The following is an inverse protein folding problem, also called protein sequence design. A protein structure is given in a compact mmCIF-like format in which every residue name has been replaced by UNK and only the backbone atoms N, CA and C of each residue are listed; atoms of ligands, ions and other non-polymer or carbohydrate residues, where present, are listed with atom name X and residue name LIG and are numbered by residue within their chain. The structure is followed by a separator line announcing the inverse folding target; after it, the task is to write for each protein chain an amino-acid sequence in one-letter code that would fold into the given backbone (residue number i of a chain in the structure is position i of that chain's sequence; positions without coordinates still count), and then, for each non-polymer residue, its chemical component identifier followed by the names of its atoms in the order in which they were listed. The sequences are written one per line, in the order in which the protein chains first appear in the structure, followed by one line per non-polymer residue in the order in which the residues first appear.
data_IF_404703067493
#
_entry.id   IF_404703067493
#
_cell.length_a   1.000
_cell.length_b   1.000
_cell.length_c   1.000
_cell.angle_alpha   90.00
_cell.angle_beta   90.00
_cell.angle_gamma   90.00
#
_symmetry.space_group_name_H-M   'P 1'
#
loop_
_entity.id
_entity.type
_entity.pdbx_description
1 polymer ?
#
# COMPACT_ATOMS: atom_id res chain seq x y z
N UNK A 1 -17.44 28.49 -2.28
CA UNK A 1 -16.48 27.68 -1.02
C UNK A 1 -16.00 26.07 -2.51
N UNK A 2 -14.77 26.03 -2.76
CA UNK A 2 -14.41 25.09 -3.90
C UNK A 2 -15.16 23.97 -2.80
N UNK A 3 -15.31 22.97 -3.99
CA UNK A 3 -16.24 21.35 -3.59
C UNK A 3 -15.59 20.24 -4.25
N UNK A 4 -15.48 19.19 -3.78
CA UNK A 4 -15.00 17.85 -4.41
C UNK A 4 -15.92 16.71 -4.29
N UNK A 5 -15.25 15.67 -5.40
CA UNK A 5 -15.95 14.64 -5.25
C UNK A 5 -14.67 13.08 -4.60
N UNK A 6 -14.53 12.61 -4.19
CA UNK A 6 -13.69 11.71 -3.21
C UNK A 6 -14.64 10.37 -3.40
N UNK A 7 -14.19 9.52 -4.63
CA UNK A 7 -14.83 7.98 -4.39
C UNK A 7 -13.60 6.70 -4.31
N UNK A 8 -13.83 5.73 -4.00
CA UNK A 8 -13.30 4.29 -3.50
C UNK A 8 -12.13 4.58 -2.18
N UNK A 9 -12.36 5.39 -1.59
CA UNK A 9 -11.00 6.09 -0.55
C UNK A 9 -11.34 5.18 0.72
N UNK A 10 -10.57 3.54 0.49
CA UNK A 10 -10.65 2.63 1.85
C UNK A 10 -8.81 2.55 2.33
N UNK A 11 -8.05 3.37 1.61
CA UNK A 11 -6.39 3.27 2.23
C UNK A 11 -6.21 4.67 3.20
N UNK A 12 -5.16 4.42 3.20
CA UNK A 12 -4.36 5.42 4.40
C UNK A 12 -4.01 6.72 3.86
N UNK A 13 -4.22 7.08 2.12
CA UNK A 13 -4.37 8.09 1.55
C UNK A 13 -5.88 8.54 1.71
N UNK A 14 -6.42 7.72 1.70
CA UNK A 14 -8.16 7.56 0.82
C UNK A 14 -8.96 8.31 2.41
N UNK A 15 -8.69 7.89 3.47
CA UNK A 15 -9.35 8.32 4.89
C UNK A 15 -8.31 9.93 4.98
N UNK A 16 -7.73 9.92 5.00
CA UNK A 16 -6.89 11.86 5.03
C UNK A 16 -7.85 12.72 4.19
N UNK A 17 -8.18 12.04 2.42
CA UNK A 17 -8.43 12.84 1.65
C UNK A 17 -10.04 12.98 1.92
N UNK A 18 -11.15 11.75 2.40
CA UNK A 18 -12.18 11.85 3.08
C UNK A 18 -12.29 12.59 4.49
N UNK A 19 -12.09 12.82 4.98
CA UNK A 19 -11.54 13.65 6.27
C UNK A 19 -11.23 15.04 6.17
N UNK A 20 -10.31 15.34 4.93
CA UNK A 20 -10.66 17.05 4.72
C UNK A 20 -11.52 17.37 3.46
N UNK A 21 -12.24 16.38 2.86
CA UNK A 21 -13.52 16.53 1.79
C UNK A 21 -15.00 16.57 1.65
N UNK A 22 -14.97 15.72 2.83
CA UNK A 22 -16.33 15.32 3.26
C UNK A 22 -17.22 14.66 1.94
N UNK A 23 -18.17 13.89 2.39
CA UNK A 23 -18.65 12.87 2.12
C UNK A 23 -18.03 11.53 0.98
N UNK A 24 -18.04 10.33 1.91
CA UNK A 24 -17.70 9.14 1.50
C UNK A 24 -18.90 8.60 0.41
N UNK A 25 -18.77 8.25 -0.44
CA UNK A 25 -19.44 7.34 -1.89
C UNK A 25 -18.63 5.78 -2.51
N UNK A 26 -19.32 4.58 -1.64
CA UNK A 26 -19.04 3.90 -2.20
C UNK A 26 -19.58 2.50 -3.31
N UNK A 27 -19.32 2.67 -4.51
CA UNK A 27 -19.85 2.69 -5.47
C UNK A 27 -19.26 0.88 -6.30
N UNK A 28 -19.82 -0.33 -5.84
CA UNK A 28 -18.95 -1.73 -6.65
C UNK A 28 -19.59 -1.74 -7.90
N UNK A 29 -19.79 -1.46 -8.93
CA UNK A 29 -20.49 -2.08 -9.93
C UNK A 29 -21.50 -1.62 -10.38
N UNK A 30 -22.20 -0.54 -10.15
CA UNK A 30 -23.07 0.25 -11.05
C UNK A 30 -23.31 0.81 -12.11
N UNK A 31 -23.73 0.73 -12.99
CA UNK A 31 -24.11 1.33 -14.18
C UNK A 31 -23.80 2.94 -14.18
N UNK A 32 -23.46 3.40 -15.16
CA UNK A 32 -23.50 5.08 -15.28
C UNK A 32 -24.74 5.67 -15.13
N UNK A 33 -25.83 4.86 -15.74
CA UNK A 33 -26.91 5.24 -15.17
C UNK A 33 -27.06 5.46 -13.43
N UNK A 34 -27.04 4.31 -12.92
CA UNK A 34 -27.50 4.31 -11.48
C UNK A 34 -26.64 5.13 -10.57
N UNK A 35 -25.19 5.18 -11.09
CA UNK A 35 -24.16 6.37 -11.02
C UNK A 35 -24.98 7.99 -10.82
N UNK A 36 -25.70 7.83 -11.85
CA UNK A 36 -26.03 9.29 -12.25
C UNK A 36 -27.20 9.67 -11.67
N UNK A 37 -28.35 9.08 -10.94
CA UNK A 37 -29.04 9.22 -9.73
C UNK A 37 -28.59 9.74 -8.07
N UNK A 38 -27.34 8.48 -8.00
CA UNK A 38 -26.44 9.13 -6.90
C UNK A 38 -25.69 10.39 -7.29
N UNK A 39 -25.62 10.98 -8.08
CA UNK A 39 -24.71 12.11 -9.08
C UNK A 39 -25.57 13.69 -8.75
N UNK A 40 -27.25 13.25 -8.79
CA UNK A 40 -27.90 14.27 -10.00
C UNK A 40 -28.09 15.74 -8.74
N UNK A 41 -27.72 15.61 -7.23
CA UNK A 41 -27.71 16.67 -6.78
C UNK A 41 -26.63 17.05 -6.13
N UNK A 42 -24.99 16.33 -6.90
CA UNK A 42 -23.98 16.64 -6.24
C UNK A 42 -22.98 18.20 -7.40
N UNK A 43 -22.71 19.09 -6.99
CA UNK A 43 -21.91 20.33 -7.23
C UNK A 43 -20.65 20.36 -6.99
N UNK A 44 -19.84 19.45 -7.76
CA UNK A 44 -18.30 19.73 -6.86
C UNK A 44 -17.29 20.25 -8.43
N UNK A 45 -16.56 20.99 -7.71
CA UNK A 45 -15.64 21.85 -9.11
C UNK A 45 -13.79 20.55 -9.02
N UNK A 46 -13.85 20.07 -8.07
CA UNK A 46 -12.62 18.69 -8.20
C UNK A 46 -13.00 17.25 -7.88
N UNK A 47 -12.28 16.67 -8.35
CA UNK A 47 -12.59 14.95 -8.93
C UNK A 47 -11.58 14.27 -8.08
N UNK A 48 -11.32 13.86 -7.08
CA UNK A 48 -10.30 12.80 -6.41
C UNK A 48 -10.70 11.30 -7.06
N UNK A 49 -10.51 10.64 -8.01
CA UNK A 49 -11.34 9.33 -8.15
C UNK A 49 -9.86 8.58 -7.54
N UNK A 50 -10.33 7.50 -6.33
CA UNK A 50 -9.26 6.72 -5.86
C UNK A 50 -10.04 5.42 -5.72
N UNK A 51 -10.82 4.78 -6.62
CA UNK A 51 -11.72 3.47 -6.76
C UNK A 51 -10.36 2.74 -7.12
N UNK A 52 -10.07 1.32 -6.98
CA UNK A 52 -9.56 0.09 -7.32
C UNK A 52 -10.04 -0.65 -7.27
N UNK A 53 -10.17 -2.11 -7.93
CA UNK A 53 -10.71 -3.14 -7.80
C UNK A 53 -9.71 -3.96 -8.84
N UNK A 54 -9.05 -4.73 -7.41
CA UNK A 54 -8.07 -6.02 -7.73
C UNK A 54 -8.94 -7.24 -8.66
N UNK A 55 -8.28 -7.89 -9.77
CA UNK A 55 -8.64 -8.72 -10.43
C UNK A 55 -7.37 -10.00 -10.49
N UNK A 56 -7.25 -10.97 -10.53
CA UNK A 56 -6.20 -12.19 -10.23
C UNK A 56 -5.35 -12.06 -11.65
N UNK A 57 -6.56 -11.72 -12.95
CA UNK A 57 -5.59 -11.48 -14.64
C UNK A 57 -5.48 -9.95 -14.36
N UNK A 58 -4.77 -9.49 -15.45
CA UNK A 58 -3.98 -8.32 -15.58
C UNK A 58 -5.04 -7.21 -16.18
N UNK A 59 -5.11 -8.17 -17.41
CA UNK A 59 -6.39 -7.82 -18.75
C UNK A 59 -7.59 -7.18 -17.78
N UNK A 60 -8.31 -8.25 -17.44
CA UNK A 60 -9.56 -8.46 -16.33
C UNK A 60 -9.62 -6.61 -15.34
N UNK A 61 -8.73 -6.85 -14.63
CA UNK A 61 -8.12 -5.85 -13.68
C UNK A 61 -8.42 -4.56 -14.84
N UNK A 62 -7.55 -4.34 -15.44
CA UNK A 62 -7.41 -3.37 -16.47
C UNK A 62 -8.72 -3.12 -16.84
N UNK A 63 -9.71 -4.08 -17.70
CA UNK A 63 -11.08 -3.77 -17.96
C UNK A 63 -11.99 -3.35 -17.05
N UNK A 64 -11.33 -3.89 -15.31
CA UNK A 64 -12.55 -3.87 -14.74
C UNK A 64 -12.45 -1.97 -13.94
N UNK A 65 -11.22 -1.99 -13.71
CA UNK A 65 -10.89 -0.58 -13.32
C UNK A 65 -11.35 0.50 -14.64
N UNK A 66 -10.95 0.25 -16.08
CA UNK A 66 -11.26 1.25 -17.19
C UNK A 66 -12.76 1.42 -17.06
N UNK A 67 -13.42 1.09 -16.98
CA UNK A 67 -15.22 0.28 -17.40
C UNK A 67 -15.24 1.53 -15.92
N UNK A 68 -15.31 0.79 -14.62
CA UNK A 68 -15.86 2.16 -13.60
C UNK A 68 -15.25 3.31 -13.43
N UNK A 69 -14.65 3.73 -14.18
CA UNK A 69 -13.48 5.07 -14.28
C UNK A 69 -14.43 5.61 -15.55
N UNK A 70 -14.46 4.98 -17.03
CA UNK A 70 -15.30 5.51 -17.53
C UNK A 70 -16.87 5.44 -17.37
N UNK A 71 -17.60 4.91 -16.57
CA UNK A 71 -18.92 4.78 -16.04
C UNK A 71 -18.98 6.02 -15.30
N UNK A 72 -18.02 6.14 -14.53
CA UNK A 72 -18.01 7.02 -13.17
C UNK A 72 -18.10 8.99 -14.27
N UNK A 73 -16.94 8.85 -15.20
CA UNK A 73 -16.91 10.27 -15.76
C UNK A 73 -18.68 10.10 -16.89
N UNK A 74 -19.33 8.82 -17.40
CA UNK A 74 -20.21 9.08 -17.81
C UNK A 74 -21.23 9.42 -17.25
N UNK A 75 -21.48 9.34 -15.98
CA UNK A 75 -22.23 9.94 -14.41
C UNK A 75 -22.18 11.39 -14.73
N UNK A 76 -21.05 11.96 -14.66
CA UNK A 76 -20.67 13.25 -14.66
C UNK A 76 -21.28 14.17 -16.33
N UNK A 77 -20.90 13.23 -16.60
CA UNK A 77 -21.65 13.90 -18.15
C UNK A 77 -23.37 13.88 -18.36
N UNK A 78 -24.04 13.03 -17.60
CA UNK A 78 -25.35 12.58 -17.82
C UNK A 78 -26.02 13.62 -17.00
N UNK A 79 -25.58 13.83 -15.88
CA UNK A 79 -25.12 14.98 -14.76
C UNK A 79 -25.16 16.44 -14.88
N UNK A 80 -24.37 16.76 -16.08
CA UNK A 80 -24.53 17.86 -16.27
C UNK A 80 -22.95 18.32 -15.37
N UNK A 81 -22.79 17.94 -14.21
CA UNK A 81 -22.04 18.32 -13.14
C UNK A 81 -20.27 18.11 -14.19
N UNK A 82 -20.19 17.56 -15.39
CA UNK A 82 -18.96 17.74 -16.26
C UNK A 82 -18.40 19.20 -16.22
N UNK A 83 -19.60 20.27 -16.97
CA UNK A 83 -19.47 21.36 -17.28
C UNK A 83 -18.87 22.44 -16.31
N UNK A 84 -18.78 21.72 -14.37
CA UNK A 84 -18.35 22.78 -13.29
C UNK A 84 -16.74 22.45 -13.15
N UNK A 85 -16.39 21.06 -13.52
CA UNK A 85 -15.08 20.96 -12.73
C UNK A 85 -14.15 21.38 -13.78
N UNK A 86 -13.08 22.12 -12.42
CA UNK A 86 -11.87 22.48 -12.96
C UNK A 86 -10.63 21.72 -13.37
N UNK A 87 -11.00 20.32 -12.08
CA UNK A 87 -9.61 19.72 -12.15
C UNK A 87 -10.20 17.94 -11.75
N UNK A 88 -9.89 17.45 -12.57
CA UNK A 88 -10.39 15.44 -12.53
C UNK A 88 -8.95 14.83 -12.13
N UNK A 89 -8.44 14.18 -11.09
CA UNK A 89 -7.36 13.41 -10.25
C UNK A 89 -7.42 12.03 -10.33
N UNK A 90 -6.76 11.69 -11.18
CA UNK A 90 -6.63 10.60 -11.12
C UNK A 90 -5.64 9.33 -9.83
N UNK A 91 -6.19 9.21 -9.18
CA UNK A 91 -5.42 9.06 -7.97
C UNK A 91 -4.98 7.00 -8.20
N UNK A 92 -3.79 6.98 -8.42
CA UNK A 92 -3.31 5.66 -9.26
C UNK A 92 -2.77 4.98 -8.07
N UNK A 93 -2.74 5.61 -6.72
CA UNK A 93 -1.77 5.31 -5.49
C UNK A 93 -0.04 5.96 -5.33
N UNK A 94 -0.43 6.57 -4.40
CA UNK A 94 0.70 6.84 -4.10
C UNK A 94 1.81 5.24 -3.49
N UNK A 95 3.11 5.08 -3.40
CA UNK A 95 3.80 4.63 -2.72
C UNK A 95 5.32 4.92 -2.79
N UNK A 96 5.38 5.34 -1.10
CA UNK A 96 6.96 5.74 -1.05
C UNK A 96 7.50 5.29 0.51
N UNK A 97 8.68 4.35 0.03
CA UNK A 97 9.58 4.69 1.66
C UNK A 97 10.93 5.10 0.91
N UNK A 98 11.70 6.38 1.87
CA UNK A 98 13.00 6.52 1.28
C UNK A 98 14.46 5.76 1.10
N UNK A 99 14.78 6.14 0.42
CA UNK A 99 15.73 5.59 -0.68
C UNK A 99 16.92 6.05 -1.32
N UNK A 100 17.60 6.58 -0.53
CA UNK A 100 18.19 7.92 -0.79
C UNK A 100 19.86 7.41 -1.51
N UNK A 101 20.08 6.24 -0.95
CA UNK A 101 21.62 5.71 -1.07
C UNK A 101 21.77 4.56 -1.50
N UNK A 102 21.10 3.56 -1.62
CA UNK A 102 21.20 1.93 -2.18
C UNK A 102 20.75 1.36 -0.88
N UNK A 103 20.87 0.01 -0.59
CA UNK A 103 19.82 -1.29 0.01
C UNK A 103 19.37 -0.51 1.03
N UNK A 104 18.08 0.01 0.70
CA UNK A 104 17.48 0.99 2.42
C UNK A 104 17.29 -0.01 3.61
N UNK A 105 17.96 0.02 4.33
CA UNK A 105 17.36 -1.00 5.39
C UNK A 105 16.68 0.50 6.14
N UNK A 106 15.42 0.47 6.58
CA UNK A 106 14.51 1.68 7.00
C UNK A 106 14.89 1.45 8.63
N UNK A 107 15.64 2.65 8.78
CA UNK A 107 16.79 2.56 10.40
C UNK A 107 15.57 2.85 11.46
N UNK A 108 14.81 3.33 10.99
CA UNK A 108 13.80 4.25 11.99
C UNK A 108 12.51 3.27 12.24
N UNK A 109 11.72 2.90 11.20
CA UNK A 109 11.10 2.00 11.58
C UNK A 109 10.96 0.50 11.87
N UNK A 110 12.08 0.04 11.45
CA UNK A 110 11.88 -1.53 12.30
C UNK A 110 12.67 -2.06 13.56
N UNK A 111 13.07 -0.78 14.48
CA UNK A 111 13.29 -0.34 15.74
C UNK A 111 11.98 -0.25 16.46
N UNK A 112 10.64 0.59 15.50
CA UNK A 112 9.61 0.72 16.16
C UNK A 112 8.85 -0.29 16.27
N UNK A 113 9.05 -1.01 15.10
CA UNK A 113 8.02 -2.32 14.72
C UNK A 113 8.25 -3.60 15.84
N UNK A 114 9.94 -3.80 15.95
CA UNK A 114 10.28 -4.66 16.95
C UNK A 114 9.65 -4.30 18.33
N UNK A 115 9.98 -2.97 18.94
CA UNK A 115 9.81 -2.89 20.27
C UNK A 115 7.89 -2.75 20.18
N UNK A 116 7.35 -2.73 19.43
CA UNK A 116 5.84 -2.64 19.62
C UNK A 116 5.48 -3.84 19.74
N UNK A 117 5.89 -4.96 18.90
CA UNK A 117 6.05 -6.42 19.33
C UNK A 117 6.33 -7.67 20.30
N UNK A 118 7.41 -6.53 20.97
CA UNK A 118 8.05 -6.89 21.74
C UNK A 118 9.39 -7.86 21.50
N UNK A 119 9.88 -7.94 20.32
CA UNK A 119 10.96 -8.45 19.40
C UNK A 119 11.96 -7.19 19.59
N UNK A 120 13.04 -8.31 19.02
CA UNK A 120 14.56 -7.49 19.32
C UNK A 120 15.15 -7.54 18.17
N UNK A 121 15.53 -6.50 17.30
CA UNK A 121 16.41 -6.15 16.00
C UNK A 121 17.81 -7.05 16.68
N UNK A 122 18.06 -7.79 15.72
CA UNK A 122 19.58 -8.72 15.67
C UNK A 122 20.42 -7.34 15.16
N UNK A 123 21.54 -8.06 16.06
CA UNK A 123 23.20 -7.11 15.00
C UNK A 123 23.99 -8.42 15.33
N UNK A 124 24.36 -8.55 14.08
CA UNK A 124 24.24 -7.79 12.83
C UNK A 124 22.72 -8.44 12.24
N UNK A 125 21.76 -6.98 11.98
CA UNK A 125 20.90 -7.32 10.86
C UNK A 125 20.89 -8.16 9.18
N UNK A 126 21.85 -8.25 8.95
CA UNK A 126 22.29 -8.38 7.81
C UNK A 126 23.60 -8.98 7.64
N UNK A 127 23.41 -10.08 8.15
CA UNK A 127 24.73 -10.63 8.61
C UNK A 127 25.65 -10.96 7.35
N UNK A 128 25.10 -11.23 6.32
CA UNK A 128 25.38 -11.56 4.62
C UNK A 128 25.75 -10.61 3.88
N UNK A 129 24.93 -9.38 4.62
CA UNK A 129 25.02 -8.16 3.36
C UNK A 129 24.22 -7.41 3.02
N UNK A 130 22.76 -8.51 2.92
CA UNK A 130 21.46 -8.32 2.63
C UNK A 130 21.28 -7.70 1.30
N UNK A 131 21.98 -7.87 0.44
CA UNK A 131 21.72 -7.80 -1.07
C UNK A 131 21.44 -9.16 -1.90
N UNK A 132 21.15 -8.62 -3.46
CA UNK A 132 20.52 -10.17 -3.74
C UNK A 132 21.20 -11.33 -4.13
N UNK A 133 21.08 -12.49 -3.80
CA UNK A 133 21.78 -13.29 -4.10
C UNK A 133 22.66 -13.74 -2.26
N UNK A 134 22.78 -12.61 -1.69
CA UNK A 134 23.29 -12.72 -0.11
C UNK A 134 22.66 -14.30 0.31
N UNK A 135 23.05 -14.64 1.19
CA UNK A 135 22.74 -15.71 2.50
C UNK A 135 21.54 -15.19 3.11
N UNK A 136 20.32 -15.67 3.30
CA UNK A 136 19.32 -15.43 4.38
C UNK A 136 19.67 -15.41 5.65
N UNK A 137 19.15 -14.44 6.39
CA UNK A 137 18.84 -14.49 8.18
C UNK A 137 19.06 -15.78 8.73
N UNK A 138 20.06 -16.38 9.45
CA UNK A 138 20.34 -17.89 10.35
C UNK A 138 19.74 -18.80 8.97
N UNK A 139 18.86 -19.60 9.89
CA UNK A 139 18.05 -20.87 8.63
C UNK A 139 17.07 -20.16 8.19
N UNK A 140 16.53 -19.42 7.80
CA UNK A 140 15.60 -18.92 6.96
C UNK A 140 16.02 -19.11 5.47
N UNK A 141 15.40 -19.42 4.96
CA UNK A 141 15.63 -19.49 3.11
C UNK A 141 15.42 -17.60 2.68
N UNK A 142 16.01 -17.33 1.91
CA UNK A 142 16.11 -16.28 1.19
C UNK A 142 14.85 -16.32 -0.11
N UNK A 143 14.76 -14.92 -0.32
CA UNK A 143 13.86 -14.47 -1.68
C UNK A 143 14.97 -13.68 -2.68
N UNK A 144 15.39 -14.02 -4.20
CA UNK A 144 15.49 -13.22 -5.03
C UNK A 144 14.91 -13.56 -6.28
N UNK A 145 14.21 -12.69 -6.74
CA UNK A 145 13.32 -12.62 -7.75
C UNK A 145 14.16 -11.49 -9.29
N UNK A 146 13.67 -12.35 -9.97
CA UNK A 146 14.59 -11.01 -11.54
C UNK A 146 13.36 -11.04 -12.20
N UNK A 147 13.34 -9.43 -12.11
CA UNK A 147 12.62 -8.65 -13.19
C UNK A 147 12.93 -8.99 -14.46
N UNK A 148 12.00 -9.27 -15.72
CA UNK A 148 12.62 -9.35 -17.05
C UNK A 148 12.52 -7.52 -17.50
N UNK A 149 11.84 -6.78 -16.88
CA UNK A 149 11.11 -5.61 -17.13
C UNK A 149 12.85 -4.52 -16.73
N UNK A 150 13.11 -3.47 -17.84
CA UNK A 150 14.21 -2.48 -17.49
C UNK A 150 14.52 -2.32 -16.49
N UNK A 151 15.22 -2.15 -15.77
CA UNK A 151 15.73 -1.39 -14.17
C UNK A 151 14.79 0.15 -14.56
N UNK A 152 13.75 0.74 -13.59
CA UNK A 152 13.38 1.94 -13.41
C UNK A 152 14.29 3.03 -13.29
N UNK A 153 15.69 2.94 -13.00
CA UNK A 153 16.49 3.74 -12.76
C UNK A 153 17.19 3.98 -14.82
N UNK A 154 16.49 3.18 -15.53
CA UNK A 154 17.52 3.23 -16.96
C UNK A 154 16.50 4.70 -17.70
N UNK A 155 15.51 4.87 -17.34
CA UNK A 155 14.28 6.05 -17.49
C UNK A 155 15.25 7.41 -17.70
N UNK A 156 15.92 7.44 -16.48
CA UNK A 156 16.23 8.62 -15.92
C UNK A 156 17.64 8.68 -15.86
N UNK A 157 18.64 7.79 -16.29
CA UNK A 157 20.19 7.76 -16.41
C UNK A 157 20.53 8.91 -16.37
N UNK A 158 20.63 9.34 -17.63
CA UNK A 158 21.59 10.37 -17.98
C UNK A 158 20.92 11.91 -17.34
N UNK A 159 19.78 12.31 -16.67
CA UNK A 159 19.07 13.22 -16.06
C UNK A 159 20.30 13.21 -14.39
N UNK A 160 20.21 12.30 -14.08
CA UNK A 160 20.45 11.57 -12.95
C UNK A 160 22.08 11.70 -12.81
N UNK A 161 22.74 11.12 -13.62
CA UNK A 161 24.11 10.77 -13.90
C UNK A 161 24.35 9.17 -12.82
N UNK A 162 23.53 8.49 -13.39
CA UNK A 162 23.65 6.81 -12.81
C UNK A 162 23.48 6.56 -13.65
N UNK A 163 23.93 4.87 -13.78
CA UNK A 163 23.71 4.04 -14.92
C UNK A 163 23.50 2.74 -14.22
N UNK A 164 22.39 1.86 -14.73
CA UNK A 164 21.34 0.73 -14.23
C UNK A 164 22.02 -0.46 -14.95
N UNK A 165 23.15 -1.06 -14.42
CA UNK A 165 24.04 -2.23 -15.49
C UNK A 165 23.11 -3.81 -15.45
N UNK A 166 21.87 -3.68 -14.30
CA UNK A 166 21.22 -4.87 -14.47
C UNK A 166 19.90 -4.69 -14.53
N UNK A 167 18.89 -5.74 -14.80
CA UNK A 167 17.78 -5.87 -14.24
C UNK A 167 17.25 -5.66 -12.86
N UNK A 168 16.29 -5.10 -12.50
CA UNK A 168 15.73 -4.91 -11.26
C UNK A 168 15.36 -5.92 -10.44
N UNK A 169 16.01 -6.26 -9.18
CA UNK A 169 15.89 -7.69 -8.76
C UNK A 169 14.76 -7.47 -7.18
N UNK A 170 14.14 -8.62 -6.64
CA UNK A 170 13.72 -8.32 -5.45
C UNK A 170 14.01 -8.94 -4.66
N UNK A 171 15.39 -9.11 -3.44
CA UNK A 171 15.91 -9.56 -2.49
C UNK A 171 15.34 -9.41 -1.20
N UNK A 172 14.60 -10.24 -0.34
CA UNK A 172 14.53 -10.90 1.23
C UNK A 172 15.58 -11.27 1.40
N UNK A 173 15.69 -11.27 3.03
CA UNK A 173 16.75 -12.23 3.71
C UNK A 173 15.84 -13.29 4.38
N UNK A 174 14.71 -12.93 4.39
CA UNK A 174 13.38 -13.98 4.64
C UNK A 174 12.18 -14.17 3.85
N UNK A 175 12.31 -15.32 3.18
CA UNK A 175 11.00 -15.26 2.56
C UNK A 175 9.94 -14.84 2.83
N UNK A 176 9.13 -13.89 2.53
CA UNK A 176 7.50 -14.09 3.30
C UNK A 176 7.15 -15.24 3.03
N UNK A 177 6.81 -15.57 2.12
CA UNK A 177 5.40 -16.70 1.24
C UNK A 177 6.01 -17.85 1.72
N UNK A 178 7.24 -18.58 1.96
CA UNK A 178 8.06 -19.86 2.39
C UNK A 178 7.96 -19.58 3.82
N UNK A 179 8.18 -18.73 4.38
CA UNK A 179 8.24 -18.41 5.74
C UNK A 179 6.88 -18.45 6.24
N UNK A 180 5.70 -17.95 5.70
CA UNK A 180 4.33 -18.47 5.95
C UNK A 180 3.86 -19.52 5.91
N UNK A 181 4.30 -20.52 5.18
CA UNK A 181 3.76 -21.91 4.80
C UNK A 181 5.14 -23.04 5.83
N UNK A 182 5.67 -22.47 6.80
CA UNK A 182 6.26 -22.86 7.52
C UNK A 182 5.76 -24.07 8.36
N UNK A 183 6.00 -25.19 9.12
CA UNK A 183 5.17 -26.20 9.99
C UNK A 183 5.20 -24.92 11.02
N UNK A 184 6.43 -24.66 11.73
CA UNK A 184 6.81 -23.73 13.02
C UNK A 184 5.74 -22.47 13.27
N UNK A 185 6.01 -21.76 11.64
CA UNK A 185 5.33 -20.52 11.61
C UNK A 185 3.77 -20.72 12.01
N UNK A 186 3.23 -21.83 11.59
CA UNK A 186 1.66 -21.74 11.36
C UNK A 186 1.27 -22.35 12.72
N UNK A 187 2.05 -23.40 13.72
CA UNK A 187 2.05 -23.58 14.70
C UNK A 187 1.74 -22.61 15.65
N UNK A 188 2.83 -21.99 15.21
CA UNK A 188 2.93 -20.52 16.67
C UNK A 188 1.31 -19.30 16.24
N UNK A 189 1.34 -19.04 14.68
CA UNK A 189 -0.05 -18.20 14.71
C UNK A 189 -0.85 -19.33 15.40
N UNK A 190 -1.23 -20.41 15.14
CA UNK A 190 -2.13 -21.01 15.20
C UNK A 190 -2.69 -21.14 17.04
N UNK A 191 -1.50 -20.89 17.61
CA UNK A 191 -1.53 -20.81 19.06
C UNK A 191 -2.17 -19.30 19.42
N UNK A 192 -1.64 -18.31 18.86
CA UNK A 192 -2.20 -16.71 18.88
C UNK A 192 -3.45 -17.06 18.50
N UNK A 193 -3.80 -17.54 16.99
CA UNK A 193 -5.21 -17.26 16.75
C UNK A 193 -6.31 -17.95 17.79
N UNK A 194 -5.92 -18.97 18.22
CA UNK A 194 -7.06 -20.01 19.00
C UNK A 194 -6.74 -19.11 20.32
N UNK A 195 -6.21 -18.65 21.05
CA UNK A 195 -5.88 -17.51 21.71
C UNK A 195 -7.05 -16.81 22.31
N UNK A 196 -6.78 -16.02 20.96
CA UNK A 196 -7.30 -14.87 20.88
C UNK A 196 -8.43 -14.51 20.04
N UNK A 197 -8.89 -15.68 19.79
CA UNK A 197 -10.15 -15.98 18.46
C UNK A 197 -9.90 -14.73 17.46
N UNK A 198 -8.61 -15.15 16.72
CA UNK A 198 -8.57 -13.83 15.66
C UNK A 198 -8.91 -14.40 14.17
N UNK A 199 -9.37 -14.00 13.53
CA UNK A 199 -9.72 -14.62 11.87
C UNK A 199 -8.57 -14.89 10.92
N UNK A 200 -8.56 -15.84 11.15
CA UNK A 200 -8.33 -17.49 10.17
C UNK A 200 -7.86 -16.92 8.82
N UNK A 201 -9.04 -16.45 8.31
CA UNK A 201 -8.90 -15.47 7.12
C UNK A 201 -8.45 -14.61 6.24
N UNK A 202 -7.79 -13.82 7.41
CA UNK A 202 -6.71 -12.63 7.40
C UNK A 202 -5.69 -13.06 6.80
N UNK A 203 -5.27 -14.46 7.53
CA UNK A 203 -3.94 -14.79 7.90
C UNK A 203 -3.62 -15.48 6.09
N UNK A 204 -4.97 -16.78 5.67
CA UNK A 204 -5.17 -17.04 4.27
C UNK A 204 -4.95 -16.13 3.54
N UNK A 205 -5.54 -15.07 3.19
CA UNK A 205 -5.45 -14.46 2.49
C UNK A 205 -4.38 -12.94 2.74
N UNK A 206 -3.35 -13.01 3.35
CA UNK A 206 -2.48 -12.06 3.56
C UNK A 206 -1.57 -12.21 1.91
N UNK A 207 -1.06 -11.54 1.28
CA UNK A 207 -0.48 -11.17 0.33
C UNK A 207 0.83 -10.98 0.46
N UNK A 208 1.48 -12.49 0.77
CA UNK A 208 2.84 -12.64 1.52
C UNK A 208 3.73 -12.42 0.16
N UNK A 209 3.64 -12.45 -1.20
CA UNK A 209 4.34 -12.07 -2.78
C UNK A 209 4.49 -10.76 -2.56
N UNK A 210 3.40 -10.28 -2.07
CA UNK A 210 3.40 -8.11 -2.22
C UNK A 210 4.15 -8.07 -1.58
N UNK A 211 4.47 -8.20 0.32
CA UNK A 211 5.53 -8.13 0.46
C UNK A 211 6.95 -8.40 0.20
N UNK A 212 7.22 -8.94 -0.30
CA UNK A 212 8.58 -9.81 -1.20
C UNK A 212 8.44 -8.36 -1.70
N UNK A 213 7.56 -7.90 -3.04
CA UNK A 213 7.37 -6.52 -3.63
C UNK A 213 8.21 -5.44 -2.77
N UNK A 214 7.40 -5.25 -2.03
CA UNK A 214 7.11 -4.13 -1.40
C UNK A 214 8.96 -3.56 -0.37
N UNK A 215 9.52 -4.66 0.38
CA UNK A 215 10.22 -5.12 0.80
C UNK A 215 12.18 -5.30 0.24
N UNK A 216 11.22 -5.70 -1.05
CA UNK A 216 13.03 -6.63 -1.73
C UNK A 216 13.34 -5.41 -2.47
N UNK A 217 12.40 -4.66 -3.13
CA UNK A 217 13.00 -3.66 -4.49
C UNK A 217 14.46 -3.30 -3.73
N UNK A 218 15.35 -3.67 -5.14
CA UNK A 218 16.84 -2.60 -5.39
C UNK A 218 16.82 -1.14 -5.11
N UNK A 219 15.18 -0.56 -5.86
CA UNK A 219 15.19 0.74 -6.24
C UNK A 219 14.30 1.57 -5.09
N UNK A 220 14.23 2.68 -5.57
CA UNK A 220 13.38 4.09 -5.09
C UNK A 220 12.17 4.06 -5.50
N UNK A 221 10.92 4.84 -4.95
CA UNK A 221 9.81 4.78 -5.52
C UNK A 221 9.46 6.71 -5.66
N UNK A 222 10.27 7.88 -5.30
CA UNK A 222 9.59 9.23 -4.31
C UNK A 222 8.77 10.03 -5.27
N UNK A 223 7.66 10.00 -4.45
CA UNK A 223 6.81 10.89 -4.61
C UNK A 223 6.74 12.52 -3.86
N UNK A 224 6.80 13.50 -4.95
CA UNK A 224 6.39 14.74 -4.19
C UNK A 224 5.27 15.21 -4.11
N UNK A 225 4.75 15.74 -3.11
CA UNK A 225 4.00 16.34 -2.86
C UNK A 225 3.68 18.08 -2.91
N UNK A 226 4.76 18.21 -3.67
CA UNK A 226 4.47 19.56 -3.95
C UNK A 226 4.23 20.48 -5.01
N UNK A 227 3.48 19.84 -5.87
CA UNK A 227 2.26 20.36 -7.00
C UNK A 227 0.70 20.40 -5.95
N UNK A 228 0.64 18.99 -5.07
CA UNK A 228 -0.85 19.53 -4.56
C UNK A 228 -0.26 20.70 -3.42
N UNK A 229 0.65 20.52 -2.90
CA UNK A 229 0.68 21.75 -1.30
C UNK A 229 0.80 22.75 -2.38
N UNK A 230 1.34 23.37 -3.69
CA UNK A 230 1.04 24.46 -4.16
C UNK A 230 -0.51 25.23 -4.62
N UNK A 231 -1.09 23.83 -4.68
CA UNK A 231 -2.75 24.13 -4.98
C UNK A 231 -3.31 24.30 -4.23
N UNK A 232 -2.78 24.52 -2.78
CA UNK A 232 -3.84 24.66 -1.11
C UNK A 232 -3.57 23.04 -0.20
N UNK A 233 -3.41 22.10 -0.74
CA UNK A 233 -3.32 20.88 -0.03
C UNK A 233 -2.35 21.00 1.12
N UNK A 234 -2.77 21.02 2.67
CA UNK A 234 -1.48 21.04 3.64
C UNK A 234 -1.49 20.33 4.28
N UNK A 235 -2.71 19.26 4.17
CA UNK A 235 -2.89 17.76 4.64
C UNK A 235 -1.62 17.18 5.14
N UNK A 236 -1.30 16.59 6.25
CA UNK A 236 0.34 15.49 6.39
C UNK A 236 -0.67 14.36 7.01
N UNK A 237 -0.10 13.23 7.64
CA UNK A 237 0.09 12.51 8.00
C UNK A 237 1.72 12.00 8.70
N UNK A 238 1.62 11.38 9.89
CA UNK A 238 3.25 10.66 10.48
C UNK A 238 3.08 9.41 10.17
N UNK A 239 3.96 8.93 9.24
CA UNK A 239 4.02 7.67 8.68
C UNK A 239 3.66 6.81 10.12
N UNK A 240 4.22 6.75 11.31
CA UNK A 240 4.36 5.81 12.36
C UNK A 240 3.05 5.88 13.03
N UNK A 241 2.48 7.18 13.32
CA UNK A 241 0.83 7.49 13.51
C UNK A 241 0.27 6.71 12.66
N UNK A 242 0.12 6.75 11.20
CA UNK A 242 -0.72 5.74 10.26
C UNK A 242 -1.08 4.38 10.79
N UNK A 243 0.73 4.04 10.90
CA UNK A 243 0.75 2.60 10.98
C UNK A 243 0.23 1.90 12.44
N UNK A 244 0.17 2.65 13.67
CA UNK A 244 -0.04 2.41 14.69
C UNK A 244 -1.61 2.22 14.84
N UNK A 245 -2.17 3.62 14.31
CA UNK A 245 -3.81 3.52 13.99
C UNK A 245 -3.75 1.89 12.78
N UNK A 246 -3.81 1.78 12.17
CA UNK A 246 -3.63 0.56 11.41
C UNK A 246 -3.60 -0.26 12.30
N UNK A 247 -2.96 -0.68 13.04
CA UNK A 247 -2.30 -1.91 13.85
C UNK A 247 -3.59 -1.77 15.18
N UNK A 248 -3.83 -0.65 15.79
CA UNK A 248 -4.85 -0.60 16.91
C UNK A 248 -6.01 -1.29 15.87
N UNK A 249 -6.78 -0.42 14.39
CA UNK A 249 -7.63 -1.25 13.91
C UNK A 249 -7.70 -2.41 13.77
N UNK A 250 -6.93 -3.34 12.87
CA UNK A 250 -6.62 -4.49 13.38
C UNK A 250 -6.63 -5.20 14.44
N UNK A 251 -6.17 -4.74 15.46
CA UNK A 251 -6.39 -5.38 16.72
C UNK A 251 -8.33 -5.34 17.08
N UNK A 252 -8.20 -4.04 17.35
CA UNK A 252 -10.23 -4.29 17.10
C UNK A 252 -10.91 -5.13 16.69
N UNK A 253 -10.88 -5.58 15.30
CA UNK A 253 -11.02 -6.31 14.47
C UNK A 253 -11.06 -7.72 14.36
N UNK A 254 -9.91 -8.54 15.33
CA UNK A 254 -9.11 -9.37 15.40
C UNK A 254 -8.62 -10.32 14.12
N UNK A 255 -8.36 -9.23 13.98
CA UNK A 255 -7.40 -9.69 12.30
C UNK A 255 -5.59 -9.89 13.32
N UNK A 256 -5.44 -9.06 14.10
CA UNK A 256 -4.03 -9.38 15.10
C UNK A 256 -4.36 -9.16 16.32
N UNK A 257 -3.43 -9.58 17.10
CA UNK A 257 -3.47 -10.21 18.51
C UNK A 257 -3.42 -8.83 19.38
N UNK A 258 -4.11 -8.50 20.24
CA UNK A 258 -4.14 -7.33 21.26
C UNK A 258 -2.85 -7.16 21.95
N UNK A 259 -2.15 -5.78 21.67
CA UNK A 259 -0.60 -5.93 21.77
C UNK A 259 0.03 -6.24 22.66
N UNK A 260 -0.47 -5.34 23.92
CA UNK A 260 -0.01 -5.13 25.18
C UNK A 260 -0.57 -7.13 26.20
N UNK A 261 -1.47 -7.49 25.29
CA UNK A 261 -1.85 -8.91 26.00
C UNK A 261 -0.60 -9.65 25.36
N UNK A 262 -0.37 -9.64 23.99
CA UNK A 262 0.57 -10.54 23.33
C UNK A 262 2.48 -10.25 24.23
N UNK A 263 2.35 -9.01 24.71
CA UNK A 263 3.48 -8.70 25.40
C UNK A 263 3.61 -9.44 26.82
N UNK A 264 2.60 -9.77 27.25
CA UNK A 264 2.50 -10.03 28.49
C UNK A 264 2.30 -11.63 28.69
N UNK A 265 2.04 -12.25 27.75
CA UNK A 265 1.22 -13.18 27.72
C UNK A 265 2.60 -14.29 27.03
N UNK A 266 3.70 -13.52 26.06
CA UNK A 266 5.13 -13.98 25.59
C UNK A 266 6.31 -13.34 25.36
#
# INVERSE_FOLDING_TARGET
MPSAIVTGATGITGSAIVHHLCKDLEHEKSSADDMAKDFQNIQADHVFFCAYLARDDPVESTRANTTMLSNFIRALELTGAIEHLKRFILTCGFKHYGVHLGNCKQPNLWPRLAERFGCKVPNPLFPHGGVTDSAGFGNYEATTVRMENAHPLKEHEHVIGVKAESSPSLFCQVDPEKWAKRQDVNEAWGKLRDKYNLDQKAWEKATWDFLTFALGRDWSCVGTMSKARKLGWTGYADTWEELEETFEMLEKKGVLPPVDRLKKDF
#
